data_IF_268257755679
#
_entry.id   IF_268257755679
#
_cell.length_a   1.000
_cell.length_b   1.000
_cell.length_c   1.000
_cell.angle_alpha   90.00
_cell.angle_beta   90.00
_cell.angle_gamma   90.00
#
_symmetry.space_group_name_H-M   'P 1'
#
loop_
_entity.id
_entity.type
_entity.pdbx_description
1 polymer ?
#
# COMPACT_ATOMS: atom_id res chain seq x y z
N UNK A 1 -3.16 -27.28 -58.26
CA UNK A 1 -1.67 -28.17 -57.17
C UNK A 1 -1.61 -27.03 -56.65
N UNK A 2 -1.49 -27.26 -55.20
CA UNK A 2 -0.99 -26.18 -53.89
C UNK A 2 -2.37 -25.23 -53.95
N UNK A 3 -3.26 -25.52 -53.13
CA UNK A 3 -3.54 -26.62 -52.19
C UNK A 3 -3.08 -25.45 -51.13
N UNK A 4 -3.41 -24.62 -50.13
CA UNK A 4 -3.68 -24.31 -48.26
C UNK A 4 -2.21 -24.16 -48.14
N UNK A 5 -1.76 -22.65 -47.84
CA UNK A 5 -1.00 -22.22 -46.90
C UNK A 5 -2.06 -20.73 -46.50
N UNK A 6 -2.73 -20.40 -46.52
CA UNK A 6 -3.38 -19.24 -46.08
C UNK A 6 -4.30 -19.56 -44.53
N UNK A 7 -4.25 -20.40 -44.42
CA UNK A 7 -5.62 -20.46 -43.18
C UNK A 7 -4.62 -21.22 -41.84
N UNK A 8 -3.71 -21.10 -41.21
CA UNK A 8 -3.05 -21.22 -39.95
C UNK A 8 -2.70 -19.96 -39.54
N UNK A 9 -3.04 -18.96 -40.03
CA UNK A 9 -3.03 -17.80 -38.79
C UNK A 9 -4.29 -18.00 -37.87
N UNK A 10 -4.43 -18.79 -36.98
CA UNK A 10 -5.05 -19.40 -36.37
C UNK A 10 -5.70 -17.86 -35.28
N UNK A 11 -6.37 -17.43 -35.54
CA UNK A 11 -7.19 -16.38 -34.74
C UNK A 11 -7.09 -16.55 -33.43
N UNK A 12 -6.21 -15.99 -32.85
CA UNK A 12 -6.12 -15.37 -31.49
C UNK A 12 -7.17 -14.48 -31.39
N UNK A 13 -8.38 -14.51 -31.14
CA UNK A 13 -9.26 -14.21 -30.93
C UNK A 13 -8.79 -13.30 -29.05
N UNK A 14 -8.28 -12.75 -28.82
CA UNK A 14 -7.49 -11.93 -27.87
C UNK A 14 -9.37 -11.44 -27.17
N UNK A 15 -9.69 -12.22 -26.21
CA UNK A 15 -10.97 -11.46 -25.53
C UNK A 15 -10.50 -10.49 -24.44
N UNK A 16 -10.92 -9.48 -25.28
CA UNK A 16 -10.93 -8.15 -24.44
C UNK A 16 -11.95 -7.84 -22.86
N UNK A 17 -13.26 -8.94 -23.19
CA UNK A 17 -14.23 -9.33 -22.12
C UNK A 17 -14.41 -10.15 -20.76
N UNK A 18 -13.02 -10.62 -20.70
CA UNK A 18 -12.93 -11.75 -19.48
C UNK A 18 -11.37 -10.87 -19.03
N UNK A 19 -12.31 -10.22 -17.34
CA UNK A 19 -10.62 -10.02 -16.57
C UNK A 19 -9.57 -10.31 -16.78
N UNK A 20 -8.57 -9.74 -17.04
CA UNK A 20 -7.26 -10.26 -16.98
C UNK A 20 -6.53 -10.38 -15.38
N UNK A 21 -5.90 -11.47 -15.01
CA UNK A 21 -5.03 -11.69 -13.66
C UNK A 21 -5.23 -10.82 -12.82
N UNK A 22 -4.72 -9.71 -13.65
CA UNK A 22 -4.32 -8.32 -12.98
C UNK A 22 -5.49 -7.66 -12.48
N UNK A 23 -6.61 -7.36 -13.39
CA UNK A 23 -7.46 -6.78 -13.35
C UNK A 23 -8.29 -7.65 -12.08
N UNK A 24 -8.14 -8.63 -12.21
CA UNK A 24 -8.99 -9.69 -10.60
C UNK A 24 -7.72 -9.30 -9.33
N UNK A 25 -6.32 -9.38 -9.80
CA UNK A 25 -6.21 -8.78 -8.21
C UNK A 25 -6.36 -7.31 -7.60
N UNK A 26 -5.88 -6.71 -9.01
CA UNK A 26 -6.40 -4.99 -8.12
C UNK A 26 -7.91 -5.12 -7.52
N UNK A 27 -8.40 -5.06 -8.38
CA UNK A 27 -10.28 -5.80 -7.71
C UNK A 27 -10.23 -5.91 -6.36
N UNK A 28 -9.50 -6.95 -5.99
CA UNK A 28 -9.39 -7.58 -4.58
C UNK A 28 -8.40 -6.75 -3.96
N UNK A 29 -7.50 -5.90 -4.44
CA UNK A 29 -6.82 -5.05 -3.52
C UNK A 29 -7.52 -4.08 -3.47
N UNK A 30 -8.45 -3.45 -4.48
CA UNK A 30 -9.08 -2.30 -3.84
C UNK A 30 -10.55 -2.71 -3.16
N UNK A 31 -10.47 -3.92 -3.00
CA UNK A 31 -11.83 -4.68 -1.84
C UNK A 31 -11.22 -4.16 -0.78
N UNK A 32 -10.16 -4.78 -0.10
CA UNK A 32 -9.40 -4.63 0.82
C UNK A 32 -9.10 -3.47 1.28
N UNK A 33 -8.76 -2.43 0.65
CA UNK A 33 -9.01 -1.18 0.90
C UNK A 33 -9.85 -0.33 1.46
N UNK A 34 -10.94 -0.94 0.68
CA UNK A 34 -12.31 -0.19 1.55
C UNK A 34 -13.01 -0.36 2.22
N UNK A 35 -12.56 -1.70 2.39
CA UNK A 35 -13.24 -2.75 3.98
C UNK A 35 -12.19 -2.36 4.80
N UNK A 36 -11.08 -2.04 4.98
CA UNK A 36 -10.22 -1.56 5.26
C UNK A 36 -10.65 0.46 5.94
N UNK A 37 -11.27 1.06 5.41
CA UNK A 37 -11.83 2.25 4.92
C UNK A 37 -10.62 3.63 5.05
N UNK A 38 -9.75 3.30 4.31
CA UNK A 38 -8.22 3.92 4.80
C UNK A 38 -8.21 5.15 3.54
N UNK A 39 -9.48 5.17 2.26
CA UNK A 39 -10.01 6.20 1.49
C UNK A 39 -10.22 7.66 2.27
N UNK A 40 -11.01 7.56 3.68
CA UNK A 40 -11.85 8.57 3.79
C UNK A 40 -11.22 8.87 5.78
N UNK A 41 -9.79 9.07 5.31
CA UNK A 41 -9.16 9.38 6.97
C UNK A 41 -9.25 10.68 7.04
N UNK A 42 -10.40 11.16 7.61
CA UNK A 42 -9.68 12.88 7.93
C UNK A 42 -8.55 13.53 8.13
N UNK A 43 -8.22 14.51 8.09
CA UNK A 43 -6.64 14.82 8.68
C UNK A 43 -6.77 15.00 10.42
N UNK A 44 -5.84 14.71 10.82
CA UNK A 44 -5.66 14.09 12.22
C UNK A 44 -4.80 15.54 12.15
N UNK A 45 -4.71 15.36 14.10
CA UNK A 45 -3.69 16.67 14.46
C UNK A 45 -2.34 15.95 14.32
N UNK A 46 -1.37 17.25 14.35
CA UNK A 46 0.09 17.40 14.08
C UNK A 46 0.68 16.21 15.40
N UNK A 47 1.45 15.41 14.59
CA UNK A 47 2.53 14.54 15.70
C UNK A 47 3.42 15.86 16.53
N UNK A 48 3.11 14.71 17.88
CA UNK A 48 4.40 15.74 18.77
C UNK A 48 5.76 14.73 18.61
N UNK A 49 6.94 15.24 18.95
CA UNK A 49 7.84 14.52 18.64
C UNK A 49 7.69 13.74 19.61
N UNK A 50 8.65 12.24 18.54
CA UNK A 50 8.73 10.91 19.01
C UNK A 50 7.52 10.55 19.06
N UNK A 51 6.66 10.60 18.94
CA UNK A 51 5.10 10.33 19.33
C UNK A 51 5.15 8.91 18.46
N UNK A 52 5.18 8.77 17.17
CA UNK A 52 5.21 7.54 16.46
C UNK A 52 6.34 6.34 17.00
N UNK A 53 7.26 6.81 17.72
CA UNK A 53 7.67 6.09 18.58
C UNK A 53 7.35 5.29 20.03
N UNK A 54 6.25 6.12 21.04
CA UNK A 54 5.67 5.85 22.07
C UNK A 54 4.54 5.50 21.92
N UNK A 55 3.70 5.41 20.28
CA UNK A 55 2.54 4.78 20.07
C UNK A 55 2.76 3.49 20.16
N UNK A 56 1.20 2.82 20.69
CA UNK A 56 1.20 1.81 20.31
C UNK A 56 0.65 1.58 18.67
N UNK A 57 1.49 0.30 18.30
CA UNK A 57 1.50 0.04 16.39
C UNK A 57 0.12 -1.17 16.34
N UNK A 58 -1.04 -1.12 15.52
CA UNK A 58 -1.60 -2.32 14.80
C UNK A 58 -1.03 -2.38 13.79
N UNK A 59 -1.46 -3.69 13.10
CA UNK A 59 -1.78 -4.00 12.11
C UNK A 59 -2.73 -4.89 11.49
N UNK A 60 -3.13 -4.76 10.32
CA UNK A 60 -4.13 -5.51 9.62
C UNK A 60 -3.71 -6.39 8.65
N UNK A 61 -3.91 -7.57 8.04
CA UNK A 61 -3.10 -8.52 7.39
C UNK A 61 -4.18 -9.02 6.40
N UNK A 62 -4.19 -9.37 4.94
CA UNK A 62 -4.54 -9.88 3.79
C UNK A 62 -3.70 -10.48 3.20
N UNK A 63 -4.39 -12.13 2.83
CA UNK A 63 -3.76 -12.83 1.72
C UNK A 63 -4.28 -12.17 0.09
N UNK A 64 -3.30 -12.04 -1.09
CA UNK A 64 -3.32 -12.30 -2.20
C UNK A 64 -2.65 -13.04 -2.70
N UNK A 65 -3.70 -13.80 -4.19
CA UNK A 65 -2.32 -14.18 -5.39
C UNK A 65 -2.04 -13.77 -6.69
N UNK A 66 -0.82 -13.59 -7.23
CA UNK A 66 -1.11 -13.19 -8.49
C UNK A 66 -0.03 -13.83 -9.43
N UNK A 67 -0.39 -14.20 -10.90
CA UNK A 67 0.32 -14.80 -11.35
C UNK A 67 1.17 -16.24 -10.64
N UNK A 68 1.04 -17.30 -10.09
CA UNK A 68 1.32 -18.02 -9.11
C UNK A 68 2.12 -17.60 -7.72
N UNK A 69 2.12 -16.19 -7.60
CA UNK A 69 2.97 -15.55 -6.25
C UNK A 69 2.32 -14.71 -5.44
N UNK A 70 2.11 -15.72 -3.89
CA UNK A 70 1.42 -15.25 -2.94
C UNK A 70 1.89 -14.20 -2.71
N UNK A 71 1.08 -13.03 -2.23
CA UNK A 71 1.17 -11.95 -1.68
C UNK A 71 0.64 -11.66 -0.51
N UNK A 72 1.36 -10.96 1.06
CA UNK A 72 0.64 -10.19 1.94
C UNK A 72 0.63 -8.80 1.84
N UNK A 73 -0.65 -8.71 1.89
CA UNK A 73 -0.88 -7.24 1.90
C UNK A 73 -0.75 -6.89 3.66
N UNK A 74 -0.12 -6.04 3.88
CA UNK A 74 0.06 -5.30 5.67
C UNK A 74 -0.32 -3.97 5.73
N UNK A 75 -1.32 -3.48 6.17
CA UNK A 75 -1.48 -2.28 6.67
C UNK A 75 -0.65 -2.26 8.46
N UNK A 76 -0.31 -1.32 8.80
CA UNK A 76 0.40 -0.64 9.63
C UNK A 76 0.15 0.53 10.04
N UNK A 77 -0.70 0.47 11.18
CA UNK A 77 -0.84 2.39 12.04
C UNK A 77 -0.96 2.51 13.04
N UNK A 78 -0.75 3.78 13.56
CA UNK A 78 -0.48 3.83 14.94
C UNK A 78 -1.69 4.47 15.53
N UNK A 79 -2.06 4.18 16.92
CA UNK A 79 -2.72 4.46 17.79
C UNK A 79 -2.26 5.79 18.18
N UNK A 80 -3.01 6.68 18.08
CA UNK A 80 -2.63 8.25 18.49
C UNK A 80 -4.14 8.58 19.18
N UNK A 81 -4.23 8.85 20.04
CA UNK A 81 -4.88 9.82 21.00
C UNK A 81 -4.95 10.81 20.94
N UNK A 82 -6.00 11.59 19.88
CA UNK A 82 -6.23 12.69 19.64
C UNK A 82 -7.12 13.55 20.90
N UNK A 83 -6.13 14.50 21.22
CA UNK A 83 -6.45 15.15 22.69
C UNK A 83 -7.30 16.48 22.26
N UNK A 84 -7.42 16.93 20.79
CA UNK A 84 -8.12 17.67 20.11
C UNK A 84 -9.05 17.26 19.00
N UNK A 85 -10.11 17.57 18.88
CA UNK A 85 -11.12 17.39 17.90
C UNK A 85 -10.30 17.62 16.25
N UNK A 86 -10.98 16.63 16.06
CA UNK A 86 -9.83 16.86 14.39
C UNK A 86 -10.50 18.14 13.82
N UNK A 87 -9.57 19.37 13.35
CA UNK A 87 -9.66 20.27 12.86
C UNK A 87 -10.77 19.91 11.43
N UNK A 88 -11.50 20.26 11.58
CA UNK A 88 -12.08 20.44 10.46
C UNK A 88 -12.20 21.42 9.29
N UNK A 89 -10.82 20.92 8.63
CA UNK A 89 -10.17 21.65 7.45
C UNK A 89 -10.44 21.06 5.86
N UNK A 90 -12.02 21.03 6.25
CA UNK A 90 -12.87 20.33 4.88
C UNK A 90 -13.15 21.82 4.29
N UNK A 91 -12.83 23.13 5.16
CA UNK A 91 -13.86 24.23 4.27
C UNK A 91 -12.52 25.33 4.36
N UNK A 92 -11.00 25.29 4.20
CA UNK A 92 -10.26 26.41 3.26
C UNK A 92 -9.80 26.10 2.04
N UNK A 93 -10.71 25.73 1.35
CA UNK A 93 -11.06 25.58 -0.03
C UNK A 93 -10.22 26.86 -0.98
N UNK A 94 -9.33 27.59 -0.28
CA UNK A 94 -8.34 29.26 -1.03
C UNK A 94 -6.71 28.33 -1.58
N UNK A 95 -6.27 27.09 -1.21
CA UNK A 95 -4.95 25.93 -1.59
C UNK A 95 -5.38 25.16 -2.22
N UNK A 96 -5.28 25.71 -3.79
CA UNK A 96 -5.19 24.43 -4.89
C UNK A 96 -4.54 23.01 -4.70
N UNK A 97 -3.74 22.82 -3.23
CA UNK A 97 -3.61 21.52 -2.92
C UNK A 97 -4.74 20.72 -1.81
N UNK A 98 -5.36 19.82 -1.65
CA UNK A 98 -6.05 19.25 -0.77
C UNK A 98 -4.81 18.57 0.34
N UNK A 99 -4.96 18.94 1.00
CA UNK A 99 -4.06 18.58 2.11
C UNK A 99 -3.79 17.39 2.30
N UNK A 100 -3.32 16.10 2.32
CA UNK A 100 -2.94 14.75 2.55
C UNK A 100 -2.40 14.55 3.82
N UNK A 101 -2.72 13.65 4.51
CA UNK A 101 -2.35 13.34 5.94
C UNK A 101 -1.03 12.95 5.22
N UNK A 102 -0.68 11.86 4.66
CA UNK A 102 0.92 11.57 4.72
C UNK A 102 1.57 12.47 4.25
N UNK A 103 1.20 13.38 3.40
CA UNK A 103 2.02 14.67 3.24
C UNK A 103 2.42 15.02 4.43
N UNK A 104 1.32 16.13 5.23
CA UNK A 104 1.32 16.39 6.42
C UNK A 104 2.45 16.12 7.45
N UNK A 105 2.14 14.70 7.62
CA UNK A 105 3.25 13.74 8.16
C UNK A 105 4.65 13.64 8.18
N UNK A 106 4.80 13.55 6.40
CA UNK A 106 5.97 13.67 5.81
C UNK A 106 6.69 15.15 5.91
N UNK A 107 6.05 15.65 6.18
CA UNK A 107 6.74 17.47 5.62
C UNK A 107 6.79 17.79 7.20
N UNK A 108 6.51 16.96 8.66
CA UNK A 108 6.44 17.48 9.84
C UNK A 108 7.94 17.06 10.49
N UNK A 109 8.76 18.13 10.79
CA UNK A 109 10.00 18.40 11.50
C UNK A 109 9.73 16.88 12.57
N UNK A 110 8.70 17.29 13.21
CA UNK A 110 8.67 16.34 14.84
C UNK A 110 8.55 14.34 13.98
N UNK A 111 8.73 14.44 13.22
CA UNK A 111 8.53 12.67 12.50
C UNK A 111 10.28 12.93 12.14
N UNK A 112 11.04 13.27 12.23
CA UNK A 112 12.42 13.09 11.82
C UNK A 112 13.11 12.56 13.08
N UNK A 113 14.29 11.89 12.61
CA UNK A 113 15.05 10.66 13.26
C UNK A 113 14.46 10.21 14.27
N UNK A 114 12.80 10.00 13.95
CA UNK A 114 12.37 8.78 15.00
C UNK A 114 12.87 7.62 15.57
N UNK A 115 13.19 7.24 17.04
CA UNK A 115 14.09 6.10 17.35
C UNK A 115 13.73 4.99 17.07
N UNK A 116 14.25 3.79 16.77
CA UNK A 116 13.96 2.40 16.35
C UNK A 116 15.00 1.55 17.68
N UNK A 117 14.07 0.53 17.90
CA UNK A 117 14.14 -0.20 18.51
C UNK A 117 13.91 -1.86 17.52
N UNK A 118 15.61 -2.81 17.76
CA UNK A 118 15.45 -3.77 17.02
C UNK A 118 15.12 -5.03 17.90
N UNK A 119 14.16 -5.97 17.03
CA UNK A 119 13.09 -6.91 18.38
C UNK A 119 13.80 -8.19 17.48
N UNK A 120 14.92 -9.02 17.24
CA UNK A 120 15.21 -10.00 16.36
C UNK A 120 15.20 -9.48 14.96
N UNK A 121 14.59 -10.06 13.62
CA UNK A 121 14.42 -9.04 12.86
C UNK A 121 13.25 -8.50 12.55
N UNK A 122 12.58 -7.73 13.66
CA UNK A 122 11.80 -6.74 13.50
C UNK A 122 11.76 -5.41 14.07
N UNK A 123 11.26 -4.81 13.58
CA UNK A 123 11.72 -2.76 14.04
C UNK A 123 10.87 -2.82 14.64
N UNK A 124 10.81 -1.78 15.51
CA UNK A 124 9.48 -1.26 16.36
C UNK A 124 9.77 0.67 16.37
N UNK A 125 9.16 1.90 15.99
CA UNK A 125 8.27 1.03 14.60
C UNK A 125 8.79 0.93 13.79
N UNK A 126 7.83 -0.02 12.67
CA UNK A 126 8.38 -0.18 11.09
C UNK A 126 9.68 0.78 10.80
N UNK A 127 10.32 0.05 9.74
CA UNK A 127 11.52 1.03 9.10
C UNK A 127 11.05 2.10 8.46
N UNK A 128 9.57 2.05 7.68
CA UNK A 128 8.89 3.22 6.72
C UNK A 128 8.80 3.95 7.77
N UNK A 129 8.27 3.94 9.07
CA UNK A 129 7.69 5.34 9.60
C UNK A 129 9.07 6.18 10.22
N UNK A 130 10.12 5.32 10.15
CA UNK A 130 11.30 6.57 10.51
C UNK A 130 11.67 6.88 8.90
N UNK A 131 11.75 6.40 7.83
CA UNK A 131 12.51 7.42 6.93
C UNK A 131 11.43 7.99 6.25
N UNK A 132 9.76 7.87 6.21
CA UNK A 132 9.02 8.83 5.24
C UNK A 132 8.26 9.46 6.67
N UNK A 133 8.14 9.33 7.92
CA UNK A 133 7.51 9.98 9.26
C UNK A 133 6.06 9.83 9.14
N UNK A 134 5.33 8.34 8.42
CA UNK A 134 4.43 7.98 8.30
C UNK A 134 3.43 7.76 9.44
N UNK A 135 2.17 7.66 9.66
CA UNK A 135 1.26 7.30 10.88
C UNK A 135 0.52 5.99 10.58
N UNK A 136 0.41 5.97 9.13
CA UNK A 136 -0.56 4.72 8.46
C UNK A 136 0.13 4.50 7.06
N UNK A 137 0.32 3.08 6.29
CA UNK A 137 0.64 2.58 5.49
C UNK A 137 0.20 1.80 5.43
N UNK A 138 0.00 1.00 3.89
CA UNK A 138 0.37 -0.49 3.32
C UNK A 138 1.17 -0.95 2.77
N UNK A 139 1.27 -2.53 2.89
CA UNK A 139 3.13 -2.81 2.31
C UNK A 139 2.63 -3.92 1.70
N UNK A 140 2.87 -3.68 0.59
CA UNK A 140 2.45 -5.20 -0.36
C UNK A 140 3.75 -6.20 -0.55
N UNK A 141 3.55 -7.00 0.61
CA UNK A 141 4.68 -8.07 0.54
C UNK A 141 5.28 -9.60 -0.43
N UNK A 142 5.59 -10.36 -1.32
CA UNK A 142 5.59 -11.64 -1.50
C UNK A 142 5.49 -12.36 -0.29
N UNK A 143 4.83 -13.39 -0.12
CA UNK A 143 5.20 -14.52 1.00
C UNK A 143 6.66 -14.75 0.81
N UNK A 144 7.38 -15.50 2.32
CA UNK A 144 9.02 -15.98 2.06
C UNK A 144 8.45 -16.94 1.77
N UNK A 145 10.03 -16.28 1.07
CA UNK A 145 11.35 -17.47 -0.24
C UNK A 145 10.49 -17.53 -1.89
N UNK A 146 9.81 -16.17 -1.88
CA UNK A 146 9.87 -16.94 -3.37
C UNK A 146 11.01 -15.23 -3.93
N UNK A 147 11.91 -15.51 -4.41
CA UNK A 147 13.13 -14.49 -4.98
C UNK A 147 12.49 -14.68 -6.26
N UNK A 148 12.35 -13.23 -6.83
CA UNK A 148 11.82 -13.40 -8.41
C UNK A 148 13.11 -13.35 -8.84
N UNK A 149 13.39 -14.47 -9.26
CA UNK A 149 14.49 -15.64 -10.13
C UNK A 149 13.94 -16.15 -11.40
N UNK A 150 12.92 -16.54 -11.64
CA UNK A 150 12.08 -17.00 -12.75
C UNK A 150 11.35 -16.21 -13.68
N UNK A 151 12.00 -16.34 -15.28
CA UNK A 151 11.47 -15.61 -16.14
C UNK A 151 10.10 -14.94 -16.51
N UNK A 152 8.77 -16.04 -15.86
CA UNK A 152 7.59 -15.87 -15.31
C UNK A 152 7.36 -14.75 -14.59
N UNK A 153 8.08 -14.50 -13.69
CA UNK A 153 8.33 -13.50 -12.07
C UNK A 153 8.63 -11.87 -12.58
N UNK A 154 9.09 -11.88 -13.86
CA UNK A 154 9.79 -10.90 -14.22
C UNK A 154 8.37 -9.56 -14.29
N UNK A 155 7.29 -9.99 -14.76
CA UNK A 155 6.08 -9.84 -15.45
C UNK A 155 4.97 -9.32 -14.08
N UNK A 156 5.95 -9.54 -12.54
CA UNK A 156 5.31 -8.56 -11.47
C UNK A 156 5.94 -6.99 -11.20
N UNK A 157 7.08 -7.39 -11.50
CA UNK A 157 8.10 -6.37 -11.47
C UNK A 157 8.17 -4.80 -13.01
N UNK A 158 7.33 -5.20 -14.64
CA UNK A 158 7.06 -4.55 -15.19
C UNK A 158 6.02 -3.93 -15.66
#
# INVERSE_FOLDING_TARGET
MLNEDIEEQDGYHYDFTTASEWEIFIARLEEIIHEWKVTHVPLKSNLKHCQLFTSSWENQQESLSFADVDFTLTRYYAKIEEEEEPTNSLLDNDSEAAKLQPLEDMMSMENDFIPIVFEGNRSHPHLLTRWYGLRDFIVLTPAQGVVVTSESKIKILL
#
